data_IF_606287081498
#
_entry.id   IF_606287081498
#
_cell.length_a   1.000
_cell.length_b   1.000
_cell.length_c   1.000
_cell.angle_alpha   90.00
_cell.angle_beta   90.00
_cell.angle_gamma   90.00
#
_symmetry.space_group_name_H-M   'P 1'
#
loop_
_entity.id
_entity.type
_entity.pdbx_description
1 polymer ?
#
# COMPACT_ATOMS: atom_id res chain seq x y z
N UNK A 1 1.30 16.85 -6.98
CA UNK A 1 0.07 17.40 -6.68
C UNK A 1 -1.32 16.27 -7.28
N UNK A 2 -1.88 15.93 -6.57
CA UNK A 2 -3.29 14.99 -7.19
C UNK A 2 -3.78 16.49 -7.48
N UNK A 3 -4.84 15.34 -8.81
CA UNK A 3 -5.92 16.60 -8.91
C UNK A 3 -6.10 17.87 -9.11
N UNK A 4 -6.63 17.53 -7.59
CA UNK A 4 -7.60 18.33 -6.73
C UNK A 4 -7.03 19.43 -5.33
N UNK A 5 -7.24 20.35 -5.76
CA UNK A 5 -6.92 21.25 -3.82
C UNK A 5 -7.24 20.12 -2.63
N UNK A 6 -6.37 20.04 -1.85
CA UNK A 6 -7.14 19.29 -0.51
C UNK A 6 -7.23 17.93 -0.26
N UNK A 7 -6.58 17.55 -1.49
CA UNK A 7 -5.92 16.12 -1.39
C UNK A 7 -5.36 15.70 -0.73
N UNK A 8 -5.13 13.89 -0.37
CA UNK A 8 -3.88 13.53 0.34
C UNK A 8 -3.91 12.16 -0.17
N UNK A 9 -2.71 11.58 0.26
CA UNK A 9 -2.39 9.76 -0.05
C UNK A 9 -3.51 9.05 0.54
N UNK A 10 -4.44 9.76 0.92
CA UNK A 10 -5.45 8.72 1.92
C UNK A 10 -6.69 8.76 0.84
N UNK A 11 -6.44 9.81 -0.31
CA UNK A 11 -7.44 9.99 -1.86
C UNK A 11 -6.92 8.95 -2.56
N UNK A 12 -5.98 8.23 -2.60
CA UNK A 12 -5.00 6.99 -3.57
C UNK A 12 -5.39 6.08 -2.67
N UNK A 13 -6.24 5.00 -4.23
CA UNK A 13 -6.39 3.78 -3.51
C UNK A 13 -5.23 3.06 -3.59
N UNK A 14 -4.93 2.38 -2.28
CA UNK A 14 -3.60 1.64 -2.36
C UNK A 14 -4.01 -0.09 -1.87
N UNK A 15 -3.58 -1.01 -1.90
CA UNK A 15 -3.25 -2.11 -1.33
C UNK A 15 -3.03 -1.97 0.51
N UNK A 16 -1.91 -1.15 0.55
CA UNK A 16 -2.56 -0.93 2.20
C UNK A 16 -3.19 -0.11 2.63
N UNK A 17 -3.96 -0.41 3.54
CA UNK A 17 -5.27 0.24 4.01
C UNK A 17 -4.66 1.97 4.45
N UNK A 18 -5.23 2.58 4.21
CA UNK A 18 -5.30 4.21 4.79
C UNK A 18 -4.51 4.44 6.12
N UNK A 19 -4.73 3.69 7.43
CA UNK A 19 -4.48 3.87 8.93
C UNK A 19 -3.25 2.79 9.29
N UNK A 20 -2.77 2.37 8.01
CA UNK A 20 -1.44 1.63 8.69
C UNK A 20 -0.19 1.92 7.18
N UNK A 21 0.84 1.34 7.62
CA UNK A 21 1.83 1.53 6.45
C UNK A 21 2.45 0.27 6.12
N UNK A 22 1.45 -0.81 6.43
CA UNK A 22 1.88 -2.30 6.57
C UNK A 22 0.47 -2.93 6.01
N UNK A 23 0.24 -3.78 5.37
CA UNK A 23 -0.55 -5.10 5.22
C UNK A 23 0.12 -6.47 5.35
N UNK A 24 -0.18 -7.59 5.44
CA UNK A 24 -0.15 -8.80 5.51
C UNK A 24 -0.08 -9.67 4.09
N UNK A 25 0.64 -9.66 3.24
CA UNK A 25 0.67 -10.67 2.20
C UNK A 25 -0.84 -11.40 1.88
N UNK A 26 -0.78 -12.34 3.43
CA UNK A 26 -2.29 -13.14 3.21
C UNK A 26 -3.70 -12.51 3.43
N UNK A 27 -3.48 -11.68 3.93
CA UNK A 27 -4.52 -10.47 3.80
C UNK A 27 -5.18 -9.97 2.09
N UNK A 28 -3.78 -9.97 1.77
CA UNK A 28 -4.59 -9.71 0.45
C UNK A 28 -5.06 -10.90 -0.60
N UNK A 29 -4.77 -11.19 -0.70
CA UNK A 29 -4.98 -12.59 -0.89
C UNK A 29 -5.79 -13.62 -0.34
N UNK A 30 -6.28 -13.36 1.12
CA UNK A 30 -7.54 -14.15 1.37
C UNK A 30 -8.62 -13.39 1.24
N UNK A 31 -10.00 -13.63 1.94
CA UNK A 31 -10.84 -12.93 2.19
C UNK A 31 -10.71 -12.00 3.26
N UNK A 32 -11.54 -10.60 2.84
CA UNK A 32 -12.52 -10.46 2.46
C UNK A 32 -11.83 -9.84 0.49
N UNK A 33 -10.25 -9.40 0.69
CA UNK A 33 -9.57 -8.76 -0.57
C UNK A 33 -9.91 -9.70 -1.91
N UNK A 34 -9.44 -10.69 -1.60
CA UNK A 34 -9.13 -12.01 -3.00
C UNK A 34 -8.42 -11.37 -3.92
N UNK A 35 -7.30 -10.55 -4.05
CA UNK A 35 -7.31 -10.17 -5.62
C UNK A 35 -6.09 -11.00 -6.02
N UNK A 36 -6.33 -12.57 -5.72
CA UNK A 36 -5.66 -13.84 -6.45
C UNK A 36 -6.63 -14.23 -7.29
N UNK A 37 -7.78 -14.27 -7.15
CA UNK A 37 -8.91 -14.75 -8.05
C UNK A 37 -9.37 -15.11 -9.35
N UNK A 38 -8.91 -13.70 -9.87
CA UNK A 38 -9.10 -13.16 -11.24
C UNK A 38 -7.86 -14.01 -12.57
N UNK A 39 -6.87 -13.89 -11.60
CA UNK A 39 -5.98 -14.17 -12.80
C UNK A 39 -6.00 -15.74 -13.12
N UNK A 40 -6.70 -16.85 -12.34
CA UNK A 40 -6.87 -18.03 -13.02
C UNK A 40 -5.84 -18.80 -13.20
N UNK A 41 -5.30 -19.33 -12.09
CA UNK A 41 -4.35 -21.11 -12.11
C UNK A 41 -5.14 -22.20 -12.08
N UNK A 42 -6.25 -21.85 -11.51
CA UNK A 42 -7.22 -22.88 -11.39
C UNK A 42 -7.62 -23.25 -10.10
N UNK A 43 -6.30 -23.35 -9.43
CA UNK A 43 -6.06 -23.33 -8.07
C UNK A 43 -7.14 -23.06 -6.95
N UNK A 44 -7.48 -24.06 -5.77
CA UNK A 44 -8.58 -23.79 -4.75
C UNK A 44 -7.95 -23.08 -4.03
N UNK A 45 -8.82 -22.33 -3.26
CA UNK A 45 -8.44 -20.91 -2.28
C UNK A 45 -7.87 -21.77 -1.29
N UNK A 46 -7.48 -22.39 -1.22
CA UNK A 46 -7.05 -23.58 0.07
C UNK A 46 -5.26 -23.43 -0.40
N UNK A 47 -5.06 -23.55 -1.51
CA UNK A 47 -3.82 -23.85 -2.62
C UNK A 47 -2.64 -22.72 -2.46
N UNK A 48 -3.24 -21.23 -2.78
CA UNK A 48 -2.21 -20.12 -2.57
C UNK A 48 -2.32 -19.63 -1.26
N UNK A 49 -0.82 -19.89 -1.15
CA UNK A 49 -0.08 -19.11 0.37
C UNK A 49 0.67 -17.77 -0.16
N UNK A 50 0.55 -17.15 0.64
CA UNK A 50 1.73 -16.02 -0.07
C UNK A 50 1.92 -15.15 1.85
N UNK A 51 3.37 -15.37 2.48
CA UNK A 51 3.77 -14.70 3.37
C UNK A 51 4.85 -13.67 3.23
N UNK A 52 5.13 -12.72 4.56
CA UNK A 52 5.67 -11.58 4.94
C UNK A 52 4.03 -10.36 5.09
N UNK A 53 4.97 -9.34 4.35
CA UNK A 53 3.83 -7.95 4.39
C UNK A 53 4.62 -7.12 3.45
N UNK A 54 3.20 -6.10 3.08
CA UNK A 54 3.62 -5.14 1.65
C UNK A 54 3.46 -4.15 3.14
N UNK A 55 4.45 -3.25 2.36
CA UNK A 55 5.19 -1.87 3.52
C UNK A 55 4.53 -0.91 2.60
N UNK A 56 4.68 0.48 2.84
CA UNK A 56 4.79 1.74 1.95
C UNK A 56 5.45 2.65 3.08
N UNK A 57 6.27 3.42 2.53
CA UNK A 57 7.13 4.67 3.05
C UNK A 57 6.75 5.87 2.15
N UNK A 58 6.34 6.97 2.32
CA UNK A 58 6.27 8.09 1.86
C UNK A 58 7.17 9.46 2.85
N UNK A 59 7.63 9.86 1.84
CA UNK A 59 8.49 11.36 1.89
C UNK A 59 8.36 12.73 1.06
N UNK A 60 8.44 13.75 1.57
CA UNK A 60 8.39 14.91 0.57
C UNK A 60 10.13 15.00 0.58
N UNK A 61 10.51 16.04 -0.31
CA UNK A 61 11.46 16.38 -0.83
C UNK A 61 12.46 16.54 0.10
N UNK A 62 12.28 17.02 0.98
CA UNK A 62 13.16 16.68 2.30
C UNK A 62 13.43 15.45 2.90
N UNK A 63 13.20 14.54 2.52
CA UNK A 63 13.05 12.77 3.14
C UNK A 63 12.56 13.16 4.63
N UNK A 64 11.21 13.91 4.28
CA UNK A 64 10.34 13.96 5.79
C UNK A 64 9.59 12.75 5.59
N UNK A 65 8.61 12.08 6.59
CA UNK A 65 8.32 10.90 6.71
C UNK A 65 6.77 12.14 6.33
N UNK A 66 5.97 11.81 5.67
CA UNK A 66 4.59 11.95 5.32
C UNK A 66 3.79 10.95 5.55
N UNK A 67 2.12 11.74 6.62
CA UNK A 67 1.24 10.35 7.42
C UNK A 67 0.14 10.93 5.70
N UNK A 68 -0.33 10.10 5.81
CA UNK A 68 -1.45 9.38 4.55
C UNK A 68 -2.70 10.57 4.40
N UNK A 69 -2.97 11.05 5.80
CA UNK A 69 -4.01 11.88 5.98
C UNK A 69 -3.09 13.57 5.94
N UNK A 70 -2.28 14.08 5.42
CA UNK A 70 -1.85 15.11 5.62
C UNK A 70 -2.20 15.71 3.41
N UNK A 71 -2.49 16.95 3.79
CA UNK A 71 -2.96 17.84 2.64
C UNK A 71 -1.54 17.89 1.77
N UNK A 72 -1.60 17.55 0.71
CA UNK A 72 -0.38 17.94 -0.56
C UNK A 72 -0.27 18.96 -0.96
N UNK A 73 1.08 19.86 -0.33
CA UNK A 73 1.15 21.11 -1.16
C UNK A 73 2.26 21.22 -2.38
N UNK A 74 2.33 21.70 -2.96
CA UNK A 74 3.24 22.21 -4.19
C UNK A 74 4.95 22.49 -3.29
N UNK A 75 4.55 22.64 -1.93
CA UNK A 75 6.14 23.57 -1.35
C UNK A 75 6.89 21.97 -0.84
N UNK A 76 6.33 21.08 -0.49
CA UNK A 76 6.93 20.06 0.26
C UNK A 76 7.01 18.38 -0.82
N UNK A 77 6.67 19.46 -2.55
CA UNK A 77 6.94 18.41 -3.76
C UNK A 77 8.12 18.44 -3.83
N UNK A 78 8.63 17.39 -5.14
CA UNK A 78 7.90 16.37 -5.25
C UNK A 78 8.15 15.27 -3.79
N UNK A 79 6.83 14.57 -3.78
CA UNK A 79 7.01 13.53 -2.94
C UNK A 79 7.44 12.06 -3.26
N UNK A 80 8.11 11.32 -2.60
CA UNK A 80 8.29 9.87 -2.99
C UNK A 80 7.17 8.99 -2.62
N UNK A 81 6.94 7.95 -3.06
CA UNK A 81 5.83 7.03 -2.47
C UNK A 81 7.12 5.20 -2.80
N UNK A 82 7.64 4.93 -1.52
CA UNK A 82 7.98 3.57 -2.00
C UNK A 82 7.08 2.21 -1.38
N UNK A 83 7.03 1.33 -2.38
CA UNK A 83 6.02 -0.01 -1.68
C UNK A 83 7.24 -1.10 -1.66
N UNK A 84 7.63 -1.67 -0.54
CA UNK A 84 8.47 -2.69 -0.13
C UNK A 84 7.79 -4.23 0.33
N UNK A 85 7.96 -5.33 -0.34
CA UNK A 85 7.68 -6.66 0.39
C UNK A 85 8.69 -6.88 1.73
N UNK A 86 8.05 -7.30 2.39
CA UNK A 86 9.17 -7.81 3.51
C UNK A 86 8.63 -9.13 4.05
N UNK A 87 10.02 -10.28 4.11
CA UNK A 87 9.94 -11.20 4.31
C UNK A 87 9.74 -11.66 5.84
N UNK A 88 8.92 -12.59 6.30
CA UNK A 88 9.44 -12.68 7.83
C UNK A 88 10.66 -14.30 7.74
N UNK A 89 11.59 -13.68 7.83
CA UNK A 89 12.35 -14.72 8.40
C UNK A 89 11.91 -15.69 9.76
N UNK A 90 11.97 -17.29 9.16
CA UNK A 90 11.28 -18.28 11.00
C UNK A 90 13.05 -18.23 11.48
#
# INVERSE_FOLDING_TARGET
MLPNIGESFANIDMFVPVNTNLIALNSLIGPPNNYWRDDGDGQGVNEVSATGALTVSITDKNNQLVVRNKVLTVHDAPYKVILAQRYHRR
#
